data_IF_620357682674
#
_entry.id   IF_620357682674
#
_cell.length_a   1.000
_cell.length_b   1.000
_cell.length_c   1.000
_cell.angle_alpha   90.00
_cell.angle_beta   90.00
_cell.angle_gamma   90.00
#
_symmetry.space_group_name_H-M   'P 1'
#
loop_
_entity.id
_entity.type
_entity.pdbx_description
1 polymer ?
#
# COMPACT_ATOMS: atom_id res chain seq x y z
N UNK A 1 0.40 55.83 -49.92
CA UNK A 1 -0.54 56.09 -49.89
C UNK A 1 -1.79 55.79 -48.78
N UNK A 2 -1.64 56.41 -47.81
CA UNK A 2 -2.63 56.39 -46.40
C UNK A 2 -4.44 56.27 -47.05
N UNK A 3 -4.94 55.62 -46.34
CA UNK A 3 -6.28 55.34 -46.09
C UNK A 3 -6.81 55.02 -45.35
N UNK A 4 -7.17 56.14 -44.37
CA UNK A 4 -8.44 55.73 -43.26
C UNK A 4 -9.20 54.79 -43.21
N UNK A 5 -9.37 53.94 -42.24
CA UNK A 5 -11.43 53.66 -42.11
C UNK A 5 -11.43 52.96 -40.61
N UNK A 6 -11.46 54.02 -39.42
CA UNK A 6 -12.29 53.61 -38.36
C UNK A 6 -13.15 52.90 -38.36
N UNK A 7 -13.16 51.57 -37.15
CA UNK A 7 -14.39 51.70 -36.29
C UNK A 7 -15.11 50.28 -36.90
N UNK A 8 -15.36 49.22 -36.37
CA UNK A 8 -16.17 48.11 -36.51
C UNK A 8 -16.08 47.47 -34.74
N UNK A 9 -16.85 47.63 -34.24
CA UNK A 9 -17.15 47.24 -32.89
C UNK A 9 -17.55 45.60 -32.92
N UNK A 10 -16.43 44.34 -32.04
CA UNK A 10 -17.31 43.05 -32.55
C UNK A 10 -16.38 42.26 -30.98
N UNK A 11 -16.91 41.95 -30.29
CA UNK A 11 -16.24 41.05 -29.16
C UNK A 11 -16.02 39.81 -29.36
N UNK A 12 -14.46 39.62 -28.55
CA UNK A 12 -14.19 38.07 -28.39
C UNK A 12 -13.68 38.12 -26.97
N UNK A 13 -14.46 37.21 -26.46
CA UNK A 13 -14.35 37.08 -24.93
C UNK A 13 -12.79 36.43 -24.65
N UNK A 14 -12.45 37.21 -23.56
CA UNK A 14 -11.08 36.53 -22.82
C UNK A 14 -11.24 34.58 -22.29
N UNK A 15 -10.52 34.16 -23.04
CA UNK A 15 -9.92 32.99 -23.31
C UNK A 15 -8.97 33.07 -21.76
N UNK A 16 -9.01 33.14 -20.49
CA UNK A 16 -8.30 33.12 -19.98
C UNK A 16 -8.04 31.23 -19.72
N UNK A 17 -6.99 31.05 -20.31
CA UNK A 17 -6.69 29.70 -20.51
C UNK A 17 -6.65 29.50 -18.47
N UNK A 18 -7.16 28.97 -17.66
CA UNK A 18 -7.21 27.84 -17.06
C UNK A 18 -6.74 26.49 -17.43
N UNK A 19 -5.23 26.23 -17.89
CA UNK A 19 -4.79 24.69 -17.23
C UNK A 19 -4.64 24.62 -15.79
N UNK A 20 -5.81 24.05 -16.13
CA UNK A 20 -6.02 23.48 -14.82
C UNK A 20 -4.82 22.10 -14.65
N UNK A 21 -4.00 22.32 -14.20
CA UNK A 21 -2.99 21.34 -14.41
C UNK A 21 -3.91 19.85 -13.41
N UNK A 22 -4.42 19.16 -14.62
CA UNK A 22 -4.65 17.80 -14.03
C UNK A 22 -3.30 17.47 -13.28
N UNK A 23 -3.48 17.52 -11.91
CA UNK A 23 -2.39 16.36 -11.52
C UNK A 23 -2.94 15.00 -11.76
N UNK A 24 -1.44 14.39 -11.70
CA UNK A 24 -1.42 13.06 -12.54
C UNK A 24 -2.09 11.66 -12.08
N UNK A 25 -3.13 11.51 -12.98
CA UNK A 25 -4.03 10.58 -12.59
C UNK A 25 -3.28 9.14 -12.11
N UNK A 26 -2.38 9.54 -10.82
CA UNK A 26 -1.54 8.85 -10.62
C UNK A 26 -1.90 8.64 -8.64
N UNK A 27 -2.44 9.59 -8.61
CA UNK A 27 -2.86 9.37 -7.20
C UNK A 27 -4.02 8.33 -6.59
N UNK A 28 -4.04 7.06 -7.36
CA UNK A 28 -4.86 5.71 -7.10
C UNK A 28 -3.16 5.47 -6.37
N UNK A 29 -3.42 4.42 -5.21
CA UNK A 29 -2.43 4.26 -4.21
C UNK A 29 -2.22 2.88 -5.17
N UNK A 30 -1.44 2.85 -6.38
CA UNK A 30 -1.37 1.28 -6.65
C UNK A 30 -0.57 0.25 -5.78
N UNK A 31 -1.76 -0.78 -6.12
CA UNK A 31 -1.74 -2.47 -5.66
C UNK A 31 -0.21 -2.62 -5.42
N UNK A 32 0.61 -2.70 -4.63
CA UNK A 32 2.36 -3.58 -4.85
C UNK A 32 2.12 -4.77 -5.40
N UNK A 33 2.59 -4.97 -6.65
CA UNK A 33 3.01 -6.31 -7.05
C UNK A 33 4.80 -6.66 -7.51
N UNK A 34 5.22 -7.25 -7.06
CA UNK A 34 6.51 -8.05 -7.61
C UNK A 34 7.07 -8.13 -5.91
N UNK A 35 8.40 -7.94 -6.48
CA UNK A 35 9.68 -9.08 -5.62
C UNK A 35 10.45 -7.82 -4.69
N UNK A 36 10.50 -7.44 -3.47
CA UNK A 36 11.17 -6.48 -2.60
C UNK A 36 12.29 -6.79 -2.02
N UNK A 37 12.97 -5.72 -1.77
CA UNK A 37 14.35 -6.51 -0.99
C UNK A 37 13.80 -5.22 0.54
N UNK A 38 13.72 -6.09 1.63
CA UNK A 38 13.01 -5.67 3.10
C UNK A 38 15.05 -5.16 3.32
N UNK A 39 14.95 -3.99 3.90
CA UNK A 39 15.72 -3.46 4.65
C UNK A 39 15.80 -2.79 6.21
N UNK A 40 16.40 -3.03 7.04
CA UNK A 40 15.64 -2.37 8.61
C UNK A 40 16.93 -2.97 9.21
N UNK A 41 17.55 -1.80 9.70
CA UNK A 41 18.63 -1.81 10.88
C UNK A 41 18.54 -2.66 11.88
N UNK A 42 19.62 -3.35 12.21
CA UNK A 42 19.75 -4.32 12.82
C UNK A 42 19.43 -5.67 12.52
N UNK A 43 18.74 -5.85 10.94
CA UNK A 43 18.87 -7.07 10.83
C UNK A 43 19.51 -7.19 9.31
N UNK A 44 19.42 -8.50 8.63
CA UNK A 44 20.32 -9.28 7.30
C UNK A 44 18.95 -8.70 6.56
N UNK A 45 19.48 -8.18 5.46
CA UNK A 45 17.87 -7.51 4.12
C UNK A 45 17.08 -9.38 3.73
N UNK A 46 16.14 -9.09 3.46
CA UNK A 46 14.87 -10.34 3.15
C UNK A 46 14.07 -9.65 2.29
N UNK A 47 13.58 -10.92 1.38
CA UNK A 47 12.57 -10.58 -0.07
C UNK A 47 11.40 -10.58 0.61
N UNK A 48 10.49 -9.43 0.28
CA UNK A 48 8.90 -9.72 0.36
C UNK A 48 8.70 -9.86 -1.20
N UNK A 49 7.98 -11.28 -1.28
CA UNK A 49 7.12 -11.43 -2.69
C UNK A 49 6.07 -10.76 -1.90
N UNK A 50 5.10 -9.84 -2.92
CA UNK A 50 3.97 -8.96 -2.45
C UNK A 50 3.16 -9.26 -3.93
N UNK A 51 1.69 -10.00 -3.62
CA UNK A 51 0.91 -9.76 -4.57
C UNK A 51 -0.34 -9.29 -4.10
N UNK A 52 -1.15 -8.87 -4.67
CA UNK A 52 -2.35 -8.12 -4.80
C UNK A 52 -3.53 -9.33 -5.04
N UNK A 53 -4.99 -9.52 -4.15
CA UNK A 53 -5.64 -10.28 -4.55
C UNK A 53 -7.19 -8.91 -3.78
N UNK A 54 -7.70 -8.14 -5.17
CA UNK A 54 -8.70 -7.18 -5.18
C UNK A 54 -10.11 -7.56 -5.14
N UNK A 55 -11.20 -7.36 -4.82
CA UNK A 55 -12.38 -7.15 -5.31
C UNK A 55 -12.83 -5.79 -5.69
N UNK A 56 -13.18 -6.01 -6.84
CA UNK A 56 -13.55 -4.43 -7.59
C UNK A 56 -14.68 -3.91 -6.82
N UNK A 57 -14.80 -2.76 -6.14
CA UNK A 57 -15.53 -2.07 -5.40
C UNK A 57 -17.07 -1.73 -6.67
N UNK A 58 -18.47 -2.48 -6.25
CA UNK A 58 -19.53 -2.20 -7.58
C UNK A 58 -20.07 -0.34 -7.58
N UNK A 59 -19.49 0.32 -8.12
CA UNK A 59 -20.40 0.75 -8.80
C UNK A 59 -21.59 1.98 -7.94
N UNK A 60 -21.41 2.00 -6.48
CA UNK A 60 -21.97 3.22 -6.15
C UNK A 60 -21.66 4.89 -6.62
N UNK A 61 -20.14 4.99 -7.25
CA UNK A 61 -19.40 5.97 -7.83
C UNK A 61 -18.72 6.68 -6.76
N UNK A 62 -18.88 6.41 -5.25
CA UNK A 62 -18.39 7.40 -4.57
C UNK A 62 -16.82 6.66 -4.57
N UNK A 63 -16.60 5.19 -4.71
CA UNK A 63 -14.94 5.03 -5.05
C UNK A 63 -14.85 4.29 -6.82
N UNK A 64 -13.63 4.63 -7.20
CA UNK A 64 -13.68 4.18 -8.11
C UNK A 64 -13.20 2.72 -8.53
N UNK A 65 -13.66 2.25 -9.17
CA UNK A 65 -13.75 0.57 -9.73
C UNK A 65 -12.50 -0.03 -9.12
N UNK A 66 -10.98 0.72 -9.54
CA UNK A 66 -9.64 0.10 -8.80
C UNK A 66 -9.44 0.55 -7.98
N UNK A 67 -9.96 1.23 -6.83
CA UNK A 67 -9.48 1.94 -5.62
C UNK A 67 -8.94 0.82 -4.38
N UNK A 68 -8.17 0.38 -4.23
CA UNK A 68 -7.01 -0.32 -3.47
C UNK A 68 -7.83 -0.81 -2.01
N UNK A 69 -9.32 -0.34 -1.64
CA UNK A 69 -9.66 -0.37 -0.63
C UNK A 69 -10.44 -1.13 -0.42
N UNK A 70 -10.46 -2.27 -1.03
CA UNK A 70 -11.03 -3.68 -1.76
C UNK A 70 -10.01 -4.61 -2.02
N UNK A 71 -8.73 -4.48 -1.71
CA UNK A 71 -7.69 -5.11 -1.94
C UNK A 71 -6.98 -5.91 -0.60
N UNK A 72 -6.66 -7.10 -0.73
CA UNK A 72 -5.73 -7.50 0.15
C UNK A 72 -3.79 -8.09 -0.10
N UNK A 73 -3.31 -7.41 0.38
CA UNK A 73 -1.45 -7.89 0.03
C UNK A 73 -1.28 -9.39 1.04
N UNK A 74 -0.67 -10.35 -0.27
CA UNK A 74 -0.29 -10.76 -0.01
C UNK A 74 1.27 -10.82 0.14
N UNK A 75 1.68 -10.81 1.98
CA UNK A 75 3.49 -10.45 1.61
C UNK A 75 3.82 -11.85 2.18
N UNK A 76 4.67 -12.18 1.13
CA UNK A 76 5.44 -13.46 1.45
C UNK A 76 7.15 -13.30 2.04
N UNK A 77 7.80 -13.09 2.92
CA UNK A 77 8.55 -12.59 3.49
C UNK A 77 9.61 -14.19 3.42
N UNK A 78 11.32 -14.17 2.56
CA UNK A 78 11.90 -15.02 2.65
C UNK A 78 13.35 -14.32 3.02
N UNK A 79 14.07 -14.90 3.66
CA UNK A 79 13.68 -16.01 5.08
C UNK A 79 12.65 -16.00 6.02
N UNK A 80 11.68 -16.28 6.38
CA UNK A 80 10.93 -15.80 7.63
C UNK A 80 11.30 -16.10 8.72
N UNK A 81 12.05 -16.69 8.86
CA UNK A 81 13.07 -15.97 10.29
C UNK A 81 13.78 -14.66 10.80
N UNK A 82 13.87 -13.79 9.50
CA UNK A 82 14.40 -12.29 9.32
C UNK A 82 13.01 -11.33 9.84
N UNK A 83 12.04 -11.72 8.97
CA UNK A 83 10.79 -10.99 9.16
C UNK A 83 9.28 -11.83 8.98
N UNK A 84 8.07 -11.75 8.91
CA UNK A 84 7.26 -12.39 9.23
C UNK A 84 6.53 -12.03 8.01
N UNK A 85 6.20 -13.36 7.57
CA UNK A 85 4.54 -13.37 5.73
C UNK A 85 3.45 -12.32 6.68
N UNK A 86 2.74 -12.24 6.40
CA UNK A 86 1.66 -11.69 6.79
C UNK A 86 0.28 -10.93 5.72
N UNK A 87 -1.11 -10.45 5.93
CA UNK A 87 -2.18 -9.91 4.96
C UNK A 87 -2.34 -8.57 5.49
N UNK A 88 -1.82 -7.68 4.71
CA UNK A 88 -1.98 -6.44 4.54
C UNK A 88 -3.15 -5.60 3.96
N UNK A 89 -3.72 -4.85 4.64
CA UNK A 89 -5.36 -4.24 4.22
C UNK A 89 -4.86 -2.93 4.40
N UNK A 90 -5.65 -1.92 3.44
CA UNK A 90 -5.42 -0.47 3.06
C UNK A 90 -6.04 -0.03 4.45
N UNK A 91 -5.16 0.84 5.40
CA UNK A 91 -5.66 1.68 6.54
C UNK A 91 -5.51 2.90 6.22
N UNK A 92 -5.77 4.66 6.20
CA UNK A 92 -5.45 5.21 6.37
C UNK A 92 -4.51 5.99 5.44
N UNK A 93 -4.47 5.12 4.10
CA UNK A 93 -3.88 5.35 3.27
C UNK A 93 -2.25 4.62 3.27
N UNK A 94 -2.47 3.65 4.30
CA UNK A 94 -0.89 2.79 4.40
C UNK A 94 -1.24 1.96 4.69
N UNK A 95 -0.41 0.98 3.86
CA UNK A 95 -0.80 -0.52 4.02
C UNK A 95 -0.36 -1.02 5.33
N UNK A 96 -1.02 -2.07 6.02
CA UNK A 96 -0.84 -2.65 7.17
C UNK A 96 -0.79 -3.47 7.53
N UNK A 97 -0.57 -5.18 8.07
CA UNK A 97 -0.79 -6.01 8.56
C UNK A 97 -0.06 -6.26 10.12
N UNK A 98 -0.90 -7.20 10.64
CA UNK A 98 -0.20 -7.65 12.18
C UNK A 98 -0.07 -9.11 12.52
N UNK A 99 0.96 -9.23 12.96
CA UNK A 99 1.36 -10.92 13.16
C UNK A 99 1.14 -10.72 14.88
N UNK A 100 1.11 -11.95 15.36
CA UNK A 100 0.89 -12.29 16.53
C UNK A 100 1.94 -13.58 16.95
N UNK A 101 3.04 -13.87 17.03
CA UNK A 101 4.00 -15.21 17.33
C UNK A 101 3.85 -15.47 18.82
N UNK A 102 3.17 -16.12 19.27
CA UNK A 102 2.70 -17.04 20.21
C UNK A 102 4.52 -16.97 21.42
N UNK A 103 5.53 -17.40 20.69
CA UNK A 103 6.65 -18.04 21.03
C UNK A 103 7.95 -16.65 20.54
N UNK A 104 7.47 -15.10 20.64
CA UNK A 104 8.22 -14.50 19.65
C UNK A 104 9.25 -13.97 21.08
N UNK A 105 8.64 -13.78 22.07
CA UNK A 105 9.79 -13.35 22.96
C UNK A 105 10.39 -14.48 23.72
N UNK A 106 11.74 -14.16 23.89
CA UNK A 106 12.54 -15.15 24.96
C UNK A 106 12.62 -14.67 26.52
N UNK A 107 12.45 -15.41 27.57
CA UNK A 107 12.35 -14.77 28.59
C UNK A 107 13.49 -14.96 29.16
N UNK A 108 13.58 -14.52 30.46
CA UNK A 108 14.91 -14.43 31.19
C UNK A 108 14.66 -15.83 31.78
N UNK A 109 13.90 -16.22 32.61
CA UNK A 109 13.84 -18.23 32.67
C UNK A 109 13.75 -18.83 31.73
N UNK A 110 13.63 -18.53 30.66
CA UNK A 110 14.13 -19.60 29.47
C UNK A 110 12.87 -19.91 28.55
N UNK A 111 11.90 -19.39 29.49
CA UNK A 111 10.14 -19.39 28.86
C UNK A 111 10.15 -18.53 27.69
N UNK A 112 8.59 -18.57 26.82
CA UNK A 112 8.12 -17.88 25.88
C UNK A 112 7.46 -17.32 26.42
N UNK A 113 7.11 -16.26 25.44
CA UNK A 113 5.82 -15.55 25.40
C UNK A 113 5.56 -14.99 23.92
N UNK A 114 4.14 -14.15 24.30
CA UNK A 114 3.84 -13.74 22.93
C UNK A 114 4.29 -12.30 22.63
N UNK A 115 4.78 -12.05 21.07
CA UNK A 115 5.08 -11.11 20.76
C UNK A 115 4.11 -10.53 19.35
N UNK A 116 3.59 -9.06 19.30
CA UNK A 116 2.57 -8.80 18.50
C UNK A 116 3.64 -8.21 17.89
N UNK A 117 3.64 -7.80 16.66
CA UNK A 117 4.39 -7.02 15.61
C UNK A 117 3.42 -6.75 14.51
N UNK A 118 3.50 -5.55 14.53
CA UNK A 118 2.62 -4.09 13.72
C UNK A 118 3.71 -3.54 12.24
N UNK A 119 3.06 -3.89 11.13
CA UNK A 119 3.82 -3.04 10.46
C UNK A 119 2.89 -2.29 9.55
N UNK A 120 3.60 -1.00 9.22
CA UNK A 120 2.62 -0.57 8.18
C UNK A 120 3.44 0.31 7.02
N UNK A 121 3.25 0.17 5.80
CA UNK A 121 3.62 0.61 5.00
C UNK A 121 3.84 1.70 3.77
N UNK A 122 4.07 2.08 3.11
CA UNK A 122 3.37 3.06 1.62
C UNK A 122 4.08 2.60 0.84
N UNK A 123 3.01 2.83 -0.64
CA UNK A 123 3.10 2.02 -1.62
C UNK A 123 4.01 2.81 -2.46
N UNK A 124 4.32 4.33 -2.62
CA UNK A 124 4.42 5.64 -3.09
C UNK A 124 5.63 5.62 -2.87
N UNK A 125 6.28 5.60 -1.42
CA UNK A 125 7.78 5.66 -1.09
C UNK A 125 8.66 4.81 -0.82
N UNK A 126 7.71 3.69 -1.15
CA UNK A 126 8.17 2.14 -0.59
C UNK A 126 8.96 2.41 0.84
N UNK A 127 8.72 2.68 2.03
CA UNK A 127 9.10 3.19 3.16
C UNK A 127 8.07 2.32 4.12
N UNK A 128 8.43 2.12 5.45
CA UNK A 128 7.37 1.21 6.78
C UNK A 128 8.08 1.96 7.95
N UNK A 129 6.60 1.34 8.86
CA UNK A 129 7.55 1.16 10.13
C UNK A 129 6.73 -0.59 11.23
N UNK A 130 7.96 -0.84 11.45
CA UNK A 130 7.38 -2.30 11.82
C UNK A 130 7.63 -1.82 13.29
N UNK A 131 6.41 -1.90 14.40
CA UNK A 131 5.99 -2.03 15.45
C UNK A 131 6.20 -2.93 16.32
N UNK A 132 7.36 -3.83 17.10
CA UNK A 132 6.80 -4.96 18.14
C UNK A 132 6.64 -4.14 19.44
N UNK A 133 5.49 -5.16 20.06
CA UNK A 133 5.03 -4.94 21.11
C UNK A 133 4.56 -6.27 22.00
N UNK A 134 4.96 -6.03 23.21
CA UNK A 134 4.50 -7.18 24.22
C UNK A 134 4.16 -6.38 25.34
N UNK A 135 3.43 -6.81 26.25
CA UNK A 135 2.79 -7.05 27.61
C UNK A 135 3.83 -7.11 28.42
N UNK A 136 3.28 -7.01 29.85
CA UNK A 136 4.04 -6.91 31.11
C UNK A 136 4.29 -8.51 31.50
N UNK A 137 5.35 -9.18 30.95
CA UNK A 137 5.42 -10.49 30.84
C UNK A 137 6.46 -10.84 31.26
N UNK A 138 6.77 -12.00 31.52
CA UNK A 138 7.81 -12.42 32.56
C UNK A 138 8.97 -11.61 33.18
N UNK A 139 8.39 -11.03 34.15
CA UNK A 139 9.43 -9.79 34.49
C UNK A 139 9.77 -8.69 33.90
N UNK A 140 9.33 -8.56 32.64
CA UNK A 140 9.90 -7.50 31.83
C UNK A 140 8.84 -6.29 31.41
N UNK A 141 9.30 -5.08 31.58
CA UNK A 141 7.93 -4.23 31.36
C UNK A 141 7.61 -4.42 29.88
N UNK A 142 5.87 -4.10 30.13
CA UNK A 142 5.15 -3.68 28.81
C UNK A 142 5.78 -2.63 27.54
N UNK A 143 6.46 -3.11 26.44
CA UNK A 143 7.83 -2.72 25.89
C UNK A 143 6.66 -2.11 23.71
N UNK A 144 6.91 -1.10 23.38
CA UNK A 144 6.90 -0.91 22.62
C UNK A 144 7.81 -0.46 21.45
N UNK A 145 8.45 -0.73 20.48
CA UNK A 145 9.50 -0.72 20.07
C UNK A 145 9.28 -0.46 18.63
N UNK A 146 9.28 0.68 17.87
CA UNK A 146 9.34 1.09 16.49
C UNK A 146 10.54 1.14 15.50
N UNK A 147 10.72 0.59 14.62
CA UNK A 147 11.72 0.72 13.71
C UNK A 147 11.67 1.07 12.22
N UNK A 148 11.82 1.93 11.58
CA UNK A 148 11.90 2.08 10.12
C UNK A 148 12.11 1.31 9.46
N UNK A 149 11.52 1.05 8.09
CA UNK A 149 12.55 0.26 7.33
C UNK A 149 11.72 0.71 6.00
N UNK A 150 12.58 0.28 4.82
CA UNK A 150 12.66 0.57 3.48
C UNK A 150 12.37 -0.62 2.48
N UNK A 151 11.69 -0.67 1.46
CA UNK A 151 11.63 -1.45 0.30
C UNK A 151 12.33 -1.07 -0.78
N UNK A 152 12.27 -1.87 -1.36
CA UNK A 152 13.48 -1.68 -2.99
C UNK A 152 12.70 -2.71 -3.55
N UNK A 153 12.15 -1.88 -4.87
CA UNK A 153 11.49 -3.20 -6.29
C UNK A 153 12.58 -3.70 -6.46
N UNK A 154 12.73 -5.10 -6.96
CA UNK A 154 14.47 -6.23 -7.14
C UNK A 154 13.79 -6.71 -8.75
N UNK A 155 12.31 -7.49 -8.54
CA UNK A 155 12.13 -8.22 -9.86
C UNK A 155 10.56 -8.31 -9.76
N UNK A 156 9.84 -8.04 -10.84
CA UNK A 156 8.29 -8.51 -11.04
C UNK A 156 8.17 -10.03 -10.51
N UNK A 157 7.20 -10.54 -10.13
CA UNK A 157 6.89 -12.10 -9.61
C UNK A 157 7.22 -13.07 -10.73
N UNK A 158 7.77 -14.17 -10.75
CA UNK A 158 7.78 -15.47 -11.63
C UNK A 158 6.71 -15.85 -12.39
N UNK A 159 5.64 -15.27 -11.59
CA UNK A 159 4.19 -16.15 -12.33
C UNK A 159 3.65 -14.59 -12.19
N UNK A 160 2.86 -14.19 -13.68
CA UNK A 160 1.93 -13.52 -13.82
C UNK A 160 0.58 -13.33 -12.27
N UNK A 161 0.51 -12.49 -12.06
CA UNK A 161 -0.54 -12.27 -11.44
C UNK A 161 -2.25 -11.29 -11.92
N UNK A 162 -2.76 -12.19 -11.17
CA UNK A 162 -4.22 -11.15 -11.97
C UNK A 162 -4.80 -10.52 -10.65
N UNK A 163 -4.73 -9.19 -11.08
CA UNK A 163 -4.81 -8.27 -9.42
C UNK A 163 -6.25 -8.43 -9.30
N UNK A 164 -7.52 -8.58 -10.04
CA UNK A 164 -9.38 -8.25 -10.00
C UNK A 164 -9.33 -9.94 -10.68
N UNK A 165 -9.60 -11.24 -9.85
CA UNK A 165 -9.21 -12.30 -10.72
C UNK A 165 -10.65 -12.49 -10.30
N UNK A 166 -11.54 -11.71 -9.56
CA UNK A 166 -13.11 -11.50 -9.86
C UNK A 166 -13.62 -10.72 -10.86
N UNK A 167 -14.49 -11.61 -12.01
CA UNK A 167 -15.00 -10.81 -13.27
C UNK A 167 -16.77 -10.13 -12.75
N UNK A 168 -16.75 -8.91 -12.35
CA UNK A 168 -18.07 -8.06 -11.77
C UNK A 168 -18.36 -7.69 -13.16
N UNK A 169 -19.69 -8.36 -14.00
CA UNK A 169 -20.80 -8.06 -14.92
C UNK A 169 -20.48 -6.41 -14.77
N UNK A 170 -20.44 -5.40 -16.01
CA UNK A 170 -20.65 -4.47 -16.55
C UNK A 170 -22.08 -3.80 -16.05
N UNK A 171 -22.96 -4.54 -16.06
CA UNK A 171 -24.38 -4.45 -15.70
C UNK A 171 -25.23 -4.03 -14.87
N UNK A 172 -24.18 -3.55 -13.74
CA UNK A 172 -25.07 -2.96 -12.54
C UNK A 172 -25.59 -4.26 -11.51
N UNK A 173 -25.77 -5.53 -11.63
CA UNK A 173 -26.36 -6.49 -10.85
C UNK A 173 -24.95 -6.80 -10.05
N UNK A 174 -25.08 -6.83 -8.96
CA UNK A 174 -23.70 -7.05 -7.58
C UNK A 174 -23.51 -8.65 -7.83
N UNK A 175 -22.71 -8.81 -8.70
CA UNK A 175 -22.33 -10.95 -9.04
C UNK A 175 -21.25 -10.51 -9.28
N UNK A 176 -19.94 -11.07 -8.60
CA UNK A 176 -19.02 -10.94 -9.22
C UNK A 176 -18.44 -12.71 -9.21
N UNK A 177 -18.37 -13.24 -10.04
CA UNK A 177 -18.04 -14.91 -10.40
C UNK A 177 -16.69 -15.33 -10.41
#
# INVERSE_FOLDING_TARGET
>A
MRKYFSGLVGAVLLCAALVGFAGPAWADQQTMVGVYTFHQDGLPDAEWSIYPNCVPVVGDLRAEIRDPVACILHVSAFPATVVPSGDAKLTDGLWAYTINTMDGLKCPDGSTAALKEYFQFDSQTLTGTRTISHSQVCGLPATLDKKPFTLTFARPLPLPVTEYPLICEPGGLRRCF
#
